data_IF_478295172730
#
_entry.id   IF_478295172730
#
_cell.length_a   1.000
_cell.length_b   1.000
_cell.length_c   1.000
_cell.angle_alpha   90.00
_cell.angle_beta   90.00
_cell.angle_gamma   90.00
#
_symmetry.space_group_name_H-M   'P 1'
#
loop_
_entity.id
_entity.type
_entity.pdbx_description
1 polymer ?
#
# COMPACT_ATOMS: atom_id res chain seq x y z
N UNK A 1 0.98 9.79 16.16
CA UNK A 1 2.32 9.31 15.30
C UNK A 1 1.47 8.56 14.47
N UNK A 2 1.80 8.62 12.63
CA UNK A 2 1.25 7.68 11.71
C UNK A 2 1.21 5.92 12.18
N UNK A 3 0.67 5.64 11.85
CA UNK A 3 0.69 4.05 11.56
C UNK A 3 1.66 3.76 10.92
N UNK A 4 2.75 2.73 11.12
CA UNK A 4 3.42 1.57 10.05
C UNK A 4 2.65 1.50 8.70
N UNK A 5 3.40 1.45 7.75
CA UNK A 5 2.83 1.26 6.34
C UNK A 5 3.12 -0.58 6.45
N UNK A 6 3.47 -1.32 7.19
CA UNK A 6 3.08 -3.05 7.76
C UNK A 6 3.29 -2.78 9.03
N UNK A 7 1.91 -3.59 9.96
CA UNK A 7 2.13 -3.66 11.25
C UNK A 7 2.15 -5.01 11.08
N UNK A 8 3.66 -5.81 12.28
CA UNK A 8 3.55 -6.74 11.92
C UNK A 8 3.22 -7.95 13.06
N UNK A 9 2.18 -6.92 14.24
CA UNK A 9 1.63 -7.37 15.03
C UNK A 9 -0.05 -7.54 14.79
N UNK A 10 -0.82 -7.04 14.25
CA UNK A 10 -1.67 -7.29 12.95
C UNK A 10 -1.84 -8.00 12.18
N UNK A 11 -0.63 -8.52 11.40
CA UNK A 11 -0.16 -8.75 10.10
C UNK A 11 -1.31 -7.52 9.19
N UNK A 12 -0.94 -7.05 8.91
CA UNK A 12 -1.78 -5.96 8.13
C UNK A 12 -1.08 -4.94 7.41
N UNK A 13 -1.16 -4.64 5.81
CA UNK A 13 -0.12 -3.41 5.63
C UNK A 13 -1.29 -2.24 5.06
N UNK A 14 -0.92 -0.73 5.42
CA UNK A 14 -1.73 0.75 5.47
C UNK A 14 -1.03 0.84 3.92
N UNK A 15 -2.44 1.30 3.00
CA UNK A 15 -1.91 2.35 1.75
C UNK A 15 -3.28 3.38 1.73
N UNK A 16 -2.52 5.03 2.10
CA UNK A 16 -3.24 5.72 1.42
C UNK A 16 -4.10 6.25 0.18
N UNK A 17 -4.93 6.10 0.54
CA UNK A 17 -5.63 6.63 -0.71
C UNK A 17 -6.61 7.59 -0.98
N UNK A 18 -7.94 8.30 -1.85
CA UNK A 18 -7.94 9.33 -1.92
C UNK A 18 -9.44 9.08 -1.51
N UNK A 19 -10.02 7.40 -1.81
CA UNK A 19 -11.53 7.28 -1.41
C UNK A 19 -11.36 6.01 -1.06
N UNK A 20 -12.56 5.26 -0.34
CA UNK A 20 -12.86 4.17 -0.43
C UNK A 20 -13.08 3.16 -1.69
N UNK A 21 -13.30 3.74 -2.70
CA UNK A 21 -12.64 3.31 -4.32
C UNK A 21 -12.47 2.56 -4.42
N UNK A 22 -11.08 3.56 -4.49
CA UNK A 22 -9.40 3.23 -4.83
C UNK A 22 -9.04 2.11 -3.66
N UNK A 23 -9.42 1.79 -2.43
CA UNK A 23 -9.16 0.52 -1.67
C UNK A 23 -9.80 -0.99 -2.36
N UNK A 24 -10.74 -0.80 -2.61
CA UNK A 24 -11.53 -1.89 -3.90
C UNK A 24 -10.30 -2.04 -4.93
N UNK A 25 -10.23 -0.89 -5.21
CA UNK A 25 -10.01 -1.00 -7.08
C UNK A 25 -8.48 -1.86 -6.42
N UNK A 26 -7.51 -1.38 -5.65
CA UNK A 26 -6.45 -1.82 -5.15
C UNK A 26 -6.61 -3.56 -4.89
N UNK A 27 -7.31 -4.06 -4.78
CA UNK A 27 -7.77 -4.79 -3.91
C UNK A 27 -7.97 -6.06 -5.34
N UNK A 28 -8.80 -5.42 -6.46
CA UNK A 28 -9.38 -6.16 -7.25
C UNK A 28 -7.87 -6.59 -8.22
N UNK A 29 -7.62 -5.37 -8.58
CA UNK A 29 -5.98 -5.13 -9.48
C UNK A 29 -4.67 -6.00 -9.22
N UNK A 30 -4.51 -5.96 -7.66
CA UNK A 30 -3.74 -6.27 -7.02
C UNK A 30 -3.74 -8.13 -6.22
N UNK A 31 -4.75 -8.14 -6.24
CA UNK A 31 -5.07 -9.85 -5.47
C UNK A 31 -4.68 -9.51 -3.85
N UNK A 32 -4.64 -8.42 -3.47
CA UNK A 32 -4.92 -8.19 -2.26
C UNK A 32 -6.19 -8.46 -1.70
N UNK A 33 -6.05 -8.47 -0.51
CA UNK A 33 -7.17 -9.28 0.82
C UNK A 33 -7.57 -7.80 1.50
N UNK A 34 -8.91 -7.04 1.40
CA UNK A 34 -8.89 -5.67 2.03
C UNK A 34 -9.94 -6.01 3.33
N UNK A 35 -9.20 -5.96 4.63
CA UNK A 35 -10.23 -6.08 5.63
C UNK A 35 -10.66 -5.02 6.14
N UNK A 36 -10.13 -3.41 6.40
CA UNK A 36 -11.05 -2.57 6.57
C UNK A 36 -10.63 -1.02 5.62
N UNK A 37 -11.00 -0.14 5.70
CA UNK A 37 -10.69 1.10 5.52
C UNK A 37 -10.89 2.15 6.77
N UNK A 38 -9.95 2.62 7.16
CA UNK A 38 -9.81 3.43 8.01
C UNK A 38 -9.86 5.22 7.34
N UNK A 39 -10.85 5.85 8.15
CA UNK A 39 -10.54 7.16 7.76
C UNK A 39 -9.05 8.08 8.03
N UNK A 40 -8.56 9.11 7.93
CA UNK A 40 -7.15 9.87 7.93
C UNK A 40 -7.58 11.07 8.34
N UNK A 41 -6.83 12.22 8.52
CA UNK A 41 -7.10 13.35 8.95
C UNK A 41 -6.57 14.55 7.59
N UNK A 42 -5.99 13.43 6.72
CA UNK A 42 -6.00 14.01 5.38
C UNK A 42 -6.88 14.61 4.69
N UNK A 43 -7.00 15.67 4.29
CA UNK A 43 -7.68 15.78 2.97
C UNK A 43 -8.06 15.75 1.43
N UNK A 44 -6.66 14.98 1.21
CA UNK A 44 -6.52 14.43 -0.34
C UNK A 44 -5.98 13.22 -0.25
N UNK A 45 -6.00 12.85 1.44
CA UNK A 45 -5.49 11.46 1.16
C UNK A 45 -6.65 10.30 2.60
N UNK A 46 -7.87 10.92 1.71
CA UNK A 46 -9.17 10.72 3.43
C UNK A 46 -9.32 9.45 3.52
N UNK A 47 -8.33 8.32 3.24
CA UNK A 47 -8.64 6.80 3.98
C UNK A 47 -7.57 5.98 3.70
N UNK A 48 -7.07 5.14 4.76
CA UNK A 48 -5.96 4.11 4.50
C UNK A 48 -6.61 2.99 4.36
N UNK A 49 -6.10 2.01 3.15
CA UNK A 49 -6.46 0.82 2.60
C UNK A 49 -5.84 -0.49 3.60
N UNK A 50 -6.62 -1.23 4.52
CA UNK A 50 -5.71 -2.03 5.27
C UNK A 50 -6.09 -2.96 4.94
N UNK A 51 -4.73 -4.01 4.24
CA UNK A 51 -4.91 -5.29 3.80
C UNK A 51 -4.31 -6.20 4.56
N UNK A 52 -5.00 -7.53 4.22
CA UNK A 52 -4.05 -8.65 5.25
C UNK A 52 -2.74 -9.06 4.65
N UNK A 53 -1.54 -9.29 5.84
CA UNK A 53 -0.31 -9.27 5.07
C UNK A 53 0.11 -8.10 4.75
N UNK A 54 1.67 -8.06 4.38
CA UNK A 54 2.88 -7.57 3.24
C UNK A 54 2.50 -7.67 2.61
N UNK A 55 2.05 -6.11 1.43
CA UNK A 55 1.78 -5.53 0.73
C UNK A 55 2.76 -5.33 -0.39
N UNK A 56 3.06 -5.04 -1.50
CA UNK A 56 3.99 -4.49 -1.92
C UNK A 56 3.30 -4.28 -3.70
N UNK A 57 3.89 -2.80 -3.72
CA UNK A 57 3.33 -2.68 -5.37
C UNK A 57 4.97 -3.44 -6.37
N UNK A 58 4.21 -3.72 -7.80
CA UNK A 58 4.84 -4.62 -8.34
C UNK A 58 5.39 -3.24 -9.06
N UNK A 59 7.28 -3.64 -8.80
CA UNK A 59 8.42 -3.26 -9.53
C UNK A 59 8.00 -2.73 -10.74
N UNK A 60 8.32 -1.35 -11.40
CA UNK A 60 7.97 -0.22 -12.72
C UNK A 60 9.19 -1.35 -13.32
N UNK A 61 8.76 -0.79 -14.56
CA UNK A 61 9.65 -0.91 -15.74
C UNK A 61 11.04 -0.52 -15.79
N UNK A 62 11.26 0.72 -14.86
CA UNK A 62 11.90 1.44 -15.02
C UNK A 62 12.87 1.33 -13.59
N UNK A 63 12.46 0.70 -13.20
CA UNK A 63 13.15 -0.05 -12.03
C UNK A 63 14.08 -0.73 -12.24
N UNK A 64 14.21 -2.06 -12.94
CA UNK A 64 14.98 -2.79 -13.52
C UNK A 64 16.62 -1.79 -13.92
N UNK A 65 16.35 -0.72 -14.64
CA UNK A 65 17.81 -0.46 -14.98
C UNK A 65 18.62 0.07 -13.73
N UNK A 66 18.31 0.30 -12.68
CA UNK A 66 18.97 0.99 -11.21
C UNK A 66 20.07 0.03 -10.62
N UNK A 67 19.66 -1.23 -10.97
CA UNK A 67 19.92 -2.65 -10.24
C UNK A 67 21.91 -2.72 -10.56
N UNK A 68 21.96 -2.68 -12.30
CA UNK A 68 23.24 -2.69 -12.99
C UNK A 68 24.57 -2.02 -12.01
N UNK A 69 24.09 -0.71 -11.88
CA UNK A 69 25.26 0.26 -11.27
C UNK A 69 25.96 0.14 -10.28
N UNK A 70 26.08 -0.87 -9.25
CA UNK A 70 26.71 -1.58 -8.14
C UNK A 70 27.57 -2.66 -7.60
N UNK A 71 28.69 -2.27 -8.80
CA UNK A 71 29.81 -3.30 -8.46
C UNK A 71 31.11 -2.92 -9.62
N UNK A 72 31.64 -1.47 -9.01
CA UNK A 72 32.73 -1.19 -9.62
C UNK A 72 33.61 -0.45 -8.32
#
# INVERSE_FOLDING_TARGET
MPKARYDEGENVSRHAAVDEGCCEEMERKYGWNLVRIEETNDPILEVDCVFAGQTEFPQSYYDTDREEGKNA
#
